data_IF_807411026146
#
_entry.id   IF_807411026146
#
_cell.length_a   1.000
_cell.length_b   1.000
_cell.length_c   1.000
_cell.angle_alpha   90.00
_cell.angle_beta   90.00
_cell.angle_gamma   90.00
#
_symmetry.space_group_name_H-M   'P 1'
#
loop_
_entity.id
_entity.type
_entity.pdbx_description
1 polymer ?
#
# COMPACT_ATOMS: atom_id res chain seq x y z
N UNK A 1 -11.93 13.82 13.83
CA UNK A 1 -11.18 12.28 13.21
C UNK A 1 -10.12 12.54 12.46
N UNK A 2 -9.35 13.48 12.25
CA UNK A 2 -7.62 13.84 11.77
C UNK A 2 -7.45 13.41 13.22
N UNK A 3 -7.22 14.31 14.59
CA UNK A 3 -6.69 14.30 15.59
C UNK A 3 -6.63 12.94 15.96
N UNK A 4 -8.44 12.73 16.21
CA UNK A 4 -8.86 11.77 17.22
C UNK A 4 -8.58 10.14 16.93
N UNK A 5 -8.15 10.21 15.43
CA UNK A 5 -7.84 9.01 14.95
C UNK A 5 -6.78 8.72 13.49
N UNK A 6 -6.33 9.42 13.10
CA UNK A 6 -5.55 9.60 12.20
C UNK A 6 -4.36 9.83 12.84
N UNK A 7 -4.15 10.89 13.37
CA UNK A 7 -3.04 11.51 14.05
C UNK A 7 -2.17 10.50 14.89
N UNK A 8 -3.19 10.12 15.79
CA UNK A 8 -2.45 9.12 16.94
C UNK A 8 -1.71 7.51 16.08
N UNK A 9 -1.78 7.84 14.57
CA UNK A 9 -1.14 6.41 14.36
C UNK A 9 -0.37 6.94 13.50
N UNK A 10 -0.27 7.82 13.16
CA UNK A 10 0.95 8.54 12.77
C UNK A 10 2.62 8.38 13.23
N UNK A 11 3.55 8.43 12.35
CA UNK A 11 4.96 8.29 12.95
C UNK A 11 6.04 8.67 11.71
N UNK A 12 5.94 9.99 11.91
CA UNK A 12 7.12 10.62 10.96
C UNK A 12 8.54 10.38 11.08
N UNK A 13 9.13 10.28 10.11
CA UNK A 13 10.01 9.78 9.99
C UNK A 13 10.68 10.72 9.51
N UNK A 14 12.08 11.87 9.99
CA UNK A 14 12.81 12.62 9.44
C UNK A 14 14.07 11.78 9.18
N UNK A 15 14.98 12.60 7.80
CA UNK A 15 15.56 12.23 7.03
C UNK A 15 16.82 13.23 7.13
N UNK A 16 18.26 13.36 7.34
CA UNK A 16 19.19 13.69 7.73
C UNK A 16 20.33 13.10 7.90
N UNK A 17 21.55 13.69 8.02
CA UNK A 17 23.45 13.69 7.84
C UNK A 17 23.35 12.24 8.81
N UNK A 18 22.51 12.65 9.91
CA UNK A 18 22.82 11.64 11.13
C UNK A 18 21.48 10.56 11.14
N UNK A 19 20.41 10.47 10.40
CA UNK A 19 19.40 9.91 10.13
C UNK A 19 18.38 9.61 8.87
N UNK A 20 19.89 8.97 7.63
CA UNK A 20 20.02 8.02 6.86
C UNK A 20 18.85 8.10 6.32
N UNK A 21 17.86 7.97 4.87
CA UNK A 21 16.84 7.36 4.21
C UNK A 21 15.94 5.87 5.15
N UNK A 22 14.82 5.83 5.36
CA UNK A 22 14.45 4.60 6.04
C UNK A 22 14.67 3.51 4.93
N UNK A 23 14.70 2.24 5.64
CA UNK A 23 14.31 1.02 4.46
C UNK A 23 12.91 0.98 5.03
N UNK A 24 12.05 1.57 3.51
CA UNK A 24 10.53 1.60 3.20
C UNK A 24 10.23 0.05 3.06
N UNK A 25 8.88 -0.01 3.61
CA UNK A 25 8.66 -1.62 2.59
C UNK A 25 7.77 -1.48 1.58
N UNK A 26 8.29 -2.64 0.49
CA UNK A 26 7.28 -2.68 -0.62
C UNK A 26 5.80 -2.85 -0.54
N UNK A 27 5.44 -1.91 -1.58
CA UNK A 27 4.25 -1.84 -1.37
C UNK A 27 3.53 -0.78 -0.77
N UNK A 28 4.04 0.06 -0.36
CA UNK A 28 3.47 0.78 0.90
C UNK A 28 3.29 2.10 0.16
N UNK A 29 2.32 3.08 0.89
CA UNK A 29 1.99 4.03 0.35
C UNK A 29 2.58 5.18 1.45
N UNK A 30 3.33 5.89 0.55
CA UNK A 30 4.00 7.14 1.68
C UNK A 30 4.26 8.38 0.93
N UNK A 31 4.30 9.41 1.79
CA UNK A 31 4.43 11.07 1.81
C UNK A 31 5.85 11.53 1.88
N UNK A 32 6.27 12.09 1.15
CA UNK A 32 7.62 12.45 1.25
C UNK A 32 7.27 13.99 1.75
N UNK A 33 7.61 14.76 2.78
CA UNK A 33 7.26 16.35 3.21
C UNK A 33 8.79 17.09 2.94
N UNK A 34 8.53 18.04 2.67
CA UNK A 34 9.78 18.86 2.52
C UNK A 34 9.24 19.90 3.61
N UNK A 35 10.46 20.51 4.66
CA UNK A 35 10.28 21.23 5.61
C UNK A 35 11.32 22.02 5.43
N UNK A 36 10.66 23.32 5.93
CA UNK A 36 12.22 24.92 6.64
C UNK A 36 12.02 25.10 7.83
N UNK A 37 13.09 25.16 8.75
CA UNK A 37 13.10 25.55 9.85
C UNK A 37 12.81 27.11 10.07
N UNK A 38 11.65 26.78 11.19
CA UNK A 38 10.95 28.20 11.04
C UNK A 38 12.18 29.41 11.79
N UNK A 39 13.52 28.93 12.55
CA UNK A 39 14.66 29.74 13.19
C UNK A 39 15.31 30.48 12.34
N UNK A 40 15.21 31.64 12.56
CA UNK A 40 15.61 32.76 12.27
C UNK A 40 17.20 32.81 12.05
N UNK A 41 18.05 31.95 13.53
CA UNK A 41 18.97 31.85 13.51
C UNK A 41 20.03 30.83 12.89
N UNK A 42 19.11 29.64 12.50
CA UNK A 42 20.06 28.76 11.87
C UNK A 42 19.79 28.90 10.09
N UNK A 43 20.59 28.64 9.58
CA UNK A 43 21.02 28.86 7.65
C UNK A 43 19.32 27.69 7.29
N UNK A 44 18.83 28.49 6.10
CA UNK A 44 17.57 27.58 5.68
C UNK A 44 18.09 26.17 5.58
N UNK A 45 18.14 25.44 6.08
CA UNK A 45 18.46 24.27 5.91
C UNK A 45 17.23 23.29 5.93
N UNK A 46 16.89 22.99 4.76
CA UNK A 46 15.49 21.94 4.15
C UNK A 46 15.88 20.86 4.71
N UNK A 47 14.87 20.20 5.05
CA UNK A 47 15.03 18.71 5.74
C UNK A 47 13.63 18.54 5.28
N UNK A 48 14.06 16.81 5.46
CA UNK A 48 12.89 15.62 4.47
C UNK A 48 12.31 14.89 5.85
N UNK A 49 11.10 14.72 5.61
CA UNK A 49 10.81 13.83 6.43
C UNK A 49 9.76 12.43 5.27
N UNK A 50 9.16 11.64 6.09
CA UNK A 50 8.23 10.96 5.57
C UNK A 50 7.84 10.84 6.23
N UNK A 51 6.27 10.19 5.64
CA UNK A 51 5.05 9.86 6.78
C UNK A 51 4.28 8.31 6.10
N UNK A 52 4.69 7.63 6.60
CA UNK A 52 3.86 6.16 6.15
C UNK A 52 2.28 6.68 5.92
N UNK A 53 1.54 6.22 4.95
CA UNK A 53 -0.02 6.16 5.10
C UNK A 53 -0.06 4.75 5.58
N UNK A 54 -0.95 4.76 6.84
CA UNK A 54 -1.36 3.34 7.47
C UNK A 54 -2.33 3.00 7.21
N UNK A 55 -1.89 1.24 6.78
CA UNK A 55 -3.21 0.29 6.43
C UNK A 55 -4.09 -0.05 7.08
N UNK A 56 -3.77 0.32 8.66
CA UNK A 56 -5.14 0.07 9.79
C UNK A 56 -6.25 0.72 9.39
N UNK A 57 -5.87 1.96 8.78
CA UNK A 57 -7.21 2.70 8.68
C UNK A 57 -8.02 2.38 6.75
N UNK A 58 -9.40 2.85 6.89
CA UNK A 58 -10.01 2.47 5.46
C UNK A 58 -9.13 4.15 4.81
N UNK A 59 -8.80 3.48 3.52
CA UNK A 59 -8.05 4.26 2.60
C UNK A 59 -8.88 5.17 2.08
N UNK A 60 -10.16 5.38 1.94
CA UNK A 60 -11.23 6.35 1.57
C UNK A 60 -11.99 6.81 2.78
N UNK A 61 -12.16 8.08 2.90
CA UNK A 61 -13.14 8.21 3.88
C UNK A 61 -14.25 9.03 3.72
N UNK A 62 -15.26 8.30 4.36
CA UNK A 62 -16.80 9.19 3.88
C UNK A 62 -17.16 10.60 4.49
N UNK A 63 -17.44 11.72 3.32
CA UNK A 63 -17.42 12.85 4.63
C UNK A 63 -19.29 13.45 4.01
N UNK A 64 -18.96 14.11 4.73
CA UNK A 64 -20.77 15.20 4.56
C UNK A 64 -20.70 15.35 3.45
N UNK A 65 -21.64 15.10 2.88
CA UNK A 65 -22.66 15.60 1.31
C UNK A 65 -23.85 16.16 1.46
N UNK A 66 -24.40 16.85 0.00
CA UNK A 66 -25.83 17.05 0.60
C UNK A 66 -26.84 15.71 0.04
N UNK A 67 -28.12 16.34 -0.31
CA UNK A 67 -28.41 15.17 -0.18
C UNK A 67 -28.68 14.34 -1.42
N UNK A 68 -29.22 13.20 -1.08
CA UNK A 68 -28.36 12.06 -2.00
C UNK A 68 -27.09 11.98 -2.99
N UNK A 69 -25.96 12.56 -2.38
CA UNK A 69 -24.96 12.32 -3.09
C UNK A 69 -23.91 11.55 -1.89
N UNK A 70 -23.24 10.80 -2.07
CA UNK A 70 -21.83 10.26 -1.17
C UNK A 70 -20.46 10.73 -1.57
N UNK A 71 -20.22 11.82 -0.84
CA UNK A 71 -18.64 11.99 -1.07
C UNK A 71 -17.21 11.46 0.00
N UNK A 72 -16.23 11.50 -1.44
CA UNK A 72 -15.23 10.83 -0.25
C UNK A 72 -13.85 11.48 -0.61
N UNK A 73 -13.06 11.39 0.70
CA UNK A 73 -11.72 11.74 0.42
C UNK A 73 -10.82 10.37 0.61
N UNK A 74 -9.58 10.98 0.07
CA UNK A 74 -8.64 10.00 0.29
C UNK A 74 -7.93 10.20 1.89
N UNK A 75 -7.18 8.63 2.28
CA UNK A 75 -6.68 9.07 3.84
C UNK A 75 -5.04 10.30 3.46
N UNK A 76 -4.35 9.71 2.47
CA UNK A 76 -3.55 10.34 2.42
C UNK A 76 -3.42 11.64 1.86
N UNK A 77 -4.67 12.52 1.29
CA UNK A 77 -4.88 13.25 1.03
C UNK A 77 -5.25 14.18 2.46
N UNK A 78 -6.34 13.98 3.09
CA UNK A 78 -6.46 14.33 4.99
C UNK A 78 -5.26 14.36 5.73
N UNK A 79 -4.20 13.46 5.52
CA UNK A 79 -2.72 13.44 5.96
C UNK A 79 -2.22 14.61 5.32
N UNK A 80 -1.73 14.74 3.90
CA UNK A 80 -1.40 15.84 3.42
C UNK A 80 -1.63 17.42 4.01
N UNK A 81 -3.11 17.22 3.87
CA UNK A 81 -3.62 18.62 4.30
C UNK A 81 -3.74 19.15 6.06
N UNK A 82 -2.77 17.98 6.38
CA UNK A 82 -2.57 18.24 7.54
C UNK A 82 -1.59 18.20 8.39
N UNK A 83 -0.44 17.98 7.35
CA UNK A 83 1.26 17.63 7.84
C UNK A 83 1.68 18.79 8.82
N UNK A 84 1.09 19.92 8.51
CA UNK A 84 1.78 21.07 9.65
C UNK A 84 1.54 20.60 11.42
N UNK A 85 0.59 20.04 11.48
CA UNK A 85 0.17 19.69 12.54
C UNK A 85 1.38 18.47 13.17
N UNK A 86 2.17 17.56 12.15
CA UNK A 86 2.89 16.13 12.49
C UNK A 86 4.61 17.31 13.04
N UNK A 87 4.74 18.19 12.51
CA UNK A 87 5.79 18.58 12.51
C UNK A 87 6.18 20.20 13.26
N UNK A 88 5.87 20.38 14.04
CA UNK A 88 6.05 21.62 14.94
C UNK A 88 7.37 22.48 15.07
N UNK A 89 7.89 23.45 14.62
CA UNK A 89 8.86 24.48 14.67
C UNK A 89 9.31 24.23 13.14
N UNK A 90 8.29 23.48 12.48
CA UNK A 90 9.25 23.63 11.09
C UNK A 90 7.54 24.19 10.18
N UNK A 91 7.95 24.70 8.69
CA UNK A 91 7.12 24.82 8.03
C UNK A 91 7.18 23.87 7.00
N UNK A 92 5.35 23.38 6.36
CA UNK A 92 5.56 22.22 5.20
C UNK A 92 5.64 22.81 3.87
N UNK A 93 6.59 22.75 3.26
CA UNK A 93 6.63 23.15 1.99
C UNK A 93 5.95 22.62 0.97
N UNK A 94 6.01 21.74 1.07
CA UNK A 94 5.59 20.51 0.12
C UNK A 94 5.27 18.96 0.64
N UNK A 95 4.15 18.35 0.28
CA UNK A 95 3.93 17.17 0.57
C UNK A 95 3.38 16.05 -0.60
N UNK A 96 3.99 14.98 -1.08
CA UNK A 96 4.20 14.13 -2.20
C UNK A 96 3.95 12.99 -1.77
N UNK A 97 3.19 12.06 -2.42
CA UNK A 97 2.67 10.90 -2.40
C UNK A 97 3.48 10.10 -3.62
N UNK A 98 4.39 9.13 -3.01
CA UNK A 98 4.98 7.82 -3.96
C UNK A 98 4.76 6.50 -2.84
N UNK A 99 4.68 5.86 -4.15
CA UNK A 99 4.71 4.75 -3.57
C UNK A 99 6.16 3.26 -4.45
N UNK A 100 6.80 2.66 -3.77
CA UNK A 100 8.19 1.66 -4.25
C UNK A 100 7.75 0.96 -3.99
N UNK A 101 7.54 -0.26 -5.11
CA UNK A 101 7.39 -1.71 -4.91
C UNK A 101 9.33 -1.99 -5.10
N UNK A 102 9.36 -3.25 -4.80
CA UNK A 102 10.89 -4.01 -4.28
C UNK A 102 10.80 -5.58 -4.93
N UNK A 103 11.84 -5.98 -5.48
CA UNK A 103 11.67 -7.06 -6.09
C UNK A 103 12.10 -8.00 -5.54
N UNK A 104 11.26 -8.71 -4.73
CA UNK A 104 10.97 -9.90 -3.52
C UNK A 104 10.82 -9.41 -2.35
N UNK A 105 9.55 -9.58 -2.09
CA UNK A 105 8.94 -10.51 -1.00
C UNK A 105 9.57 -11.53 -0.86
N UNK A 106 9.58 -11.94 -0.37
CA UNK A 106 10.53 -13.23 0.27
C UNK A 106 9.82 -13.95 1.14
N UNK A 107 8.57 -14.18 0.36
CA UNK A 107 7.83 -15.37 1.49
C UNK A 107 8.44 -16.45 2.14
N UNK A 108 9.15 -16.57 2.97
CA UNK A 108 10.56 -17.88 3.25
C UNK A 108 8.97 -19.35 3.71
N UNK A 109 8.90 -19.90 2.56
CA UNK A 109 8.36 -21.09 2.89
C UNK A 109 9.11 -22.14 3.82
N UNK A 110 8.73 -22.20 5.09
CA UNK A 110 9.58 -22.41 6.19
C UNK A 110 9.67 -24.13 5.97
N UNK A 111 8.99 -24.75 5.09
CA UNK A 111 9.13 -26.16 5.06
C UNK A 111 10.76 -26.81 4.27
N UNK A 112 11.37 -26.73 4.56
CA UNK A 112 12.65 -28.12 4.85
C UNK A 112 14.10 -27.61 4.24
N UNK A 113 15.14 -26.94 4.71
CA UNK A 113 16.11 -27.18 4.26
C UNK A 113 17.14 -26.58 5.69
N UNK A 114 18.13 -27.15 5.92
CA UNK A 114 19.20 -27.11 6.75
C UNK A 114 20.05 -26.24 6.72
N UNK A 115 20.54 -26.42 5.11
CA UNK A 115 21.41 -25.84 4.24
C UNK A 115 20.81 -24.23 3.47
N UNK A 116 19.55 -24.56 3.26
CA UNK A 116 19.27 -22.85 2.86
C UNK A 116 19.38 -21.81 3.67
N UNK A 117 20.08 -21.87 5.03
CA UNK A 117 20.21 -20.67 6.19
C UNK A 117 21.41 -20.13 5.45
N UNK A 118 22.48 -20.64 5.71
CA UNK A 118 23.56 -19.90 4.65
C UNK A 118 24.05 -19.58 3.61
N UNK A 119 23.39 -19.75 2.36
CA UNK A 119 23.05 -19.60 1.32
C UNK A 119 22.06 -18.34 1.46
N UNK A 120 21.29 -18.33 2.00
CA UNK A 120 20.24 -17.63 2.39
C UNK A 120 20.68 -16.15 2.75
N UNK A 121 21.30 -16.63 4.02
CA UNK A 121 22.58 -15.22 4.73
C UNK A 121 23.77 -14.47 3.70
N UNK A 122 23.99 -15.59 2.77
CA UNK A 122 25.24 -15.08 1.73
C UNK A 122 24.13 -14.49 0.52
N UNK A 123 22.67 -14.57 0.29
CA UNK A 123 22.28 -13.59 -0.60
C UNK A 123 21.53 -12.49 -0.25
N UNK A 124 21.20 -13.11 0.95
CA UNK A 124 20.29 -11.36 1.34
C UNK A 124 21.05 -10.47 2.42
N UNK A 125 23.02 -10.98 2.39
CA UNK A 125 23.57 -9.31 2.36
C UNK A 125 23.79 -8.98 0.87
N UNK A 126 23.54 -9.72 -0.04
CA UNK A 126 23.60 -9.08 -1.74
C UNK A 126 22.35 -8.57 -1.91
N UNK A 127 21.20 -8.84 -1.24
CA UNK A 127 19.68 -9.07 -1.37
C UNK A 127 19.37 -7.37 -0.79
N UNK A 128 20.36 -6.75 0.10
CA UNK A 128 19.70 -5.70 0.71
C UNK A 128 19.94 -4.48 -0.76
N UNK A 129 20.54 -4.72 -1.63
CA UNK A 129 20.22 -4.07 -3.34
C UNK A 129 19.50 -4.91 -3.58
N UNK A 130 18.35 -5.08 -4.14
CA UNK A 130 17.79 -5.55 -4.55
C UNK A 130 17.22 -4.21 -5.87
N UNK A 131 17.90 -4.85 -7.52
CA UNK A 131 17.75 -3.98 -7.88
C UNK A 131 16.51 -2.94 -8.49
N UNK A 132 16.36 -2.00 -9.01
CA UNK A 132 15.24 -0.83 -8.90
C UNK A 132 13.99 -1.63 -9.43
N UNK A 133 12.80 -1.20 -8.57
CA UNK A 133 11.67 -1.78 -8.43
C UNK A 133 10.63 -0.62 -8.72
N UNK A 134 9.92 -0.10 -9.67
CA UNK A 134 8.76 1.11 -9.96
C UNK A 134 8.76 1.61 -8.54
N UNK A 135 8.53 3.05 -9.13
CA UNK A 135 8.63 4.33 -8.28
C UNK A 135 7.46 4.56 -8.51
N UNK A 136 6.23 4.54 -8.03
CA UNK A 136 5.20 5.12 -9.02
C UNK A 136 4.50 6.70 -7.77
N UNK A 137 4.78 7.30 -8.70
CA UNK A 137 4.25 9.21 -8.14
C UNK A 137 3.03 9.72 -8.90
N UNK A 138 2.81 10.17 -8.39
CA UNK A 138 1.41 11.41 -8.87
C UNK A 138 1.99 12.27 -9.51
N UNK A 139 1.08 12.15 -10.67
CA UNK A 139 1.90 13.41 -11.85
C UNK A 139 2.37 14.97 -11.62
N UNK A 140 0.80 15.34 -11.17
CA UNK A 140 0.36 16.50 -10.89
C UNK A 140 0.82 16.85 -9.65
N UNK A 141 1.51 16.71 -8.60
CA UNK A 141 1.55 16.67 -7.16
C UNK A 141 3.38 16.43 -7.33
N UNK A 142 4.40 15.90 -7.98
CA UNK A 142 5.71 14.71 -7.52
C UNK A 142 6.16 16.99 -8.54
N UNK A 143 7.10 16.48 -7.90
CA UNK A 143 8.11 18.05 -8.03
C UNK A 143 9.57 16.92 -8.62
N UNK A 144 9.71 17.75 -9.72
CA UNK A 144 11.42 17.17 -10.17
C UNK A 144 12.58 16.83 -9.27
N UNK A 145 12.63 17.90 -8.36
CA UNK A 145 13.59 17.84 -7.55
C UNK A 145 13.54 16.87 -6.31
N UNK A 146 12.14 16.54 -6.06
CA UNK A 146 12.08 15.58 -4.95
C UNK A 146 12.17 14.24 -5.85
N UNK A 147 11.68 14.31 -7.17
CA UNK A 147 11.60 12.90 -8.04
C UNK A 147 13.08 12.66 -7.69
N UNK A 148 14.34 13.71 -8.29
CA UNK A 148 15.41 13.45 -8.41
C UNK A 148 16.04 12.82 -6.93
N UNK A 149 15.70 13.79 -5.81
CA UNK A 149 15.92 13.37 -4.47
C UNK A 149 15.40 11.45 -4.28
N UNK A 150 14.27 10.89 -4.27
CA UNK A 150 13.73 10.16 -4.50
C UNK A 150 14.31 8.96 -5.55
N UNK A 151 14.99 9.01 -6.62
CA UNK A 151 15.84 8.33 -7.59
C UNK A 151 17.14 8.06 -6.97
N UNK A 152 17.42 9.03 -6.09
CA UNK A 152 19.09 8.96 -5.68
C UNK A 152 18.67 7.93 -4.58
N UNK A 153 18.03 8.41 -3.28
CA UNK A 153 17.94 7.68 -2.61
C UNK A 153 17.53 6.23 -2.51
N UNK A 154 17.27 5.72 -3.62
CA UNK A 154 16.57 4.24 -4.21
C UNK A 154 16.89 3.94 -5.29
N UNK A 155 18.53 4.76 -5.09
CA UNK A 155 19.32 3.93 -6.94
C UNK A 155 18.60 3.15 -7.76
N UNK A 156 17.80 4.11 -7.91
CA UNK A 156 17.13 3.62 -9.26
C UNK A 156 17.17 4.61 -10.48
N UNK A 157 16.43 4.37 -11.73
CA UNK A 157 16.68 5.31 -12.69
C UNK A 157 14.78 5.91 -13.04
N UNK A 158 15.45 6.69 -13.97
CA UNK A 158 14.10 7.24 -14.35
C UNK A 158 12.81 6.28 -15.05
N UNK A 159 13.69 5.00 -15.63
CA UNK A 159 12.74 4.19 -16.78
C UNK A 159 12.46 3.40 -15.45
N UNK A 160 12.46 3.34 -14.48
CA UNK A 160 11.99 2.74 -13.43
C UNK A 160 10.30 3.85 -12.80
N UNK A 161 10.39 5.03 -13.22
CA UNK A 161 9.45 5.81 -12.54
C UNK A 161 7.98 6.17 -13.63
N UNK A 162 7.03 5.86 -12.53
CA UNK A 162 5.60 5.71 -13.27
C UNK A 162 4.78 6.98 -12.76
N UNK A 163 4.59 7.95 -13.38
CA UNK A 163 3.97 9.34 -13.37
C UNK A 163 2.07 8.48 -13.47
N UNK A 164 1.36 8.62 -12.54
CA UNK A 164 0.38 8.65 -12.40
C UNK A 164 -0.63 9.83 -12.31
N UNK A 165 -1.87 9.78 -13.42
CA UNK A 165 -2.37 11.21 -13.03
C UNK A 165 -4.07 10.51 -12.36
N UNK A 166 -4.38 10.56 -11.03
CA UNK A 166 -4.70 9.84 -10.01
C UNK A 166 -4.71 9.76 -8.41
N UNK A 167 -4.63 8.37 -7.84
CA UNK A 167 -4.69 7.96 -6.75
C UNK A 167 -3.33 6.65 -7.15
N UNK A 168 -2.47 6.69 -6.76
CA UNK A 168 -1.53 5.69 -6.50
C UNK A 168 -2.27 4.31 -5.90
N UNK A 169 -1.71 3.18 -6.33
CA UNK A 169 -2.17 1.84 -5.47
C UNK A 169 -3.41 1.82 -5.55
N UNK A 170 -4.10 1.67 -6.99
CA UNK A 170 -5.59 1.24 -7.33
C UNK A 170 -6.15 0.24 -6.47
N UNK A 171 -5.69 -0.93 -5.63
CA UNK A 171 -6.32 -2.08 -4.68
C UNK A 171 -7.51 -1.48 -3.75
N UNK A 172 -7.30 -0.08 -3.17
CA UNK A 172 -8.21 0.43 -2.40
C UNK A 172 -9.65 0.52 -3.05
N UNK A 173 -9.18 0.39 -4.48
CA UNK A 173 -11.02 0.49 -5.49
C UNK A 173 -11.62 -1.26 -4.60
N UNK A 174 -11.29 -2.22 -4.89
CA UNK A 174 -12.54 -3.69 -4.28
C UNK A 174 -13.25 -3.31 -3.09
N UNK A 175 -12.51 -3.11 -1.77
CA UNK A 175 -13.15 -2.12 -0.44
C UNK A 175 -14.34 -1.03 -0.88
N UNK A 176 -13.80 0.05 -1.59
CA UNK A 176 -14.66 1.15 -2.62
C UNK A 176 -15.62 0.90 -3.32
N UNK A 177 -15.70 -0.25 -3.94
CA UNK A 177 -17.05 -0.53 -4.60
C UNK A 177 -17.64 -1.07 -3.72
N UNK A 178 -17.62 -2.31 -2.21
CA UNK A 178 -18.64 -3.11 -1.61
C UNK A 178 -19.04 -1.66 -0.99
N UNK A 179 -18.33 -0.65 -0.42
CA UNK A 179 -18.98 0.73 0.34
C UNK A 179 -20.12 1.41 -0.51
N UNK A 180 -19.52 1.56 -1.97
CA UNK A 180 -20.63 2.55 -2.51
C UNK A 180 -21.68 1.59 -3.47
N UNK A 181 -21.62 0.50 -3.08
CA UNK A 181 -22.95 -0.46 -4.02
C UNK A 181 -24.07 -0.61 -3.16
N UNK A 182 -23.69 -0.55 -1.72
CA UNK A 182 -24.78 -0.53 -0.55
C UNK A 182 -26.27 -0.03 -0.92
N UNK A 183 -27.10 -0.35 -1.10
CA UNK A 183 -28.83 -0.02 -1.82
C UNK A 183 -28.47 0.10 -3.12
N UNK A 184 -27.39 -0.27 -4.52
CA UNK A 184 -27.44 -0.41 -6.06
C UNK A 184 -26.53 -1.55 -6.18
N UNK A 185 -27.18 -2.83 -5.65
CA UNK A 185 -26.97 -4.24 -6.21
C UNK A 185 -26.98 -4.25 -7.96
N UNK A 186 -27.61 -3.96 -8.36
CA UNK A 186 -28.04 -3.86 -9.69
C UNK A 186 -26.65 -3.58 -10.28
N UNK A 187 -25.60 -2.57 -10.02
CA UNK A 187 -24.38 -2.38 -10.40
C UNK A 187 -23.54 -3.34 -10.19
N UNK A 188 -23.58 -4.10 -9.36
CA UNK A 188 -22.42 -5.31 -9.27
C UNK A 188 -23.35 -6.99 -10.15
N UNK A 189 -21.96 -7.14 -10.26
CA UNK A 189 -22.05 -8.95 -10.33
C UNK A 189 -23.17 -9.27 -9.95
N UNK A 190 -23.72 -10.27 -10.92
CA UNK A 190 -24.61 -11.27 -9.88
C UNK A 190 -23.97 -12.39 -8.87
N UNK A 191 -23.92 -12.52 -7.71
CA UNK A 191 -23.22 -13.57 -6.67
C UNK A 191 -23.59 -14.59 -7.65
N UNK A 192 -22.50 -15.09 -7.23
CA UNK A 192 -22.66 -17.11 -8.36
C UNK A 192 -22.25 -17.71 -6.48
N UNK A 193 -23.46 -18.50 -6.25
CA UNK A 193 -23.21 -19.52 -5.16
C UNK A 193 -22.90 -21.00 -5.69
N UNK A 194 -21.55 -21.35 -5.18
CA UNK A 194 -21.26 -22.73 -5.89
C UNK A 194 -22.06 -23.41 -5.59
N UNK A 195 -22.52 -24.43 -6.06
CA UNK A 195 -22.85 -25.77 -5.92
C UNK A 195 -22.58 -26.97 -5.55
N UNK A 196 -23.16 -27.40 -5.13
CA UNK A 196 -22.55 -29.35 -4.65
C UNK A 196 -22.00 -30.42 -5.99
N UNK A 197 -21.22 -31.01 -6.24
CA UNK A 197 -19.87 -31.50 -7.42
C UNK A 197 -21.18 -32.65 -7.46
N UNK A 198 -21.68 -32.62 -8.76
CA UNK A 198 -22.88 -33.10 -9.11
C UNK A 198 -22.77 -35.00 -8.98
N UNK A 199 -21.56 -35.57 -8.60
CA UNK A 199 -20.99 -36.86 -8.60
C UNK A 199 -21.11 -37.38 -7.00
N UNK A 200 -21.51 -36.35 -6.26
CA UNK A 200 -21.35 -36.23 -4.85
C UNK A 200 -22.94 -36.57 -4.58
N UNK A 201 -23.30 -37.94 -4.84
CA UNK A 201 -25.22 -38.21 -3.65
C UNK A 201 -25.31 -37.17 -2.34
N UNK A 202 -26.77 -36.79 -1.94
CA UNK A 202 -26.72 -36.19 -0.86
C UNK A 202 -26.30 -36.86 0.36
N UNK A 203 -26.09 -38.62 0.22
CA UNK A 203 -25.93 -39.04 1.63
C UNK A 203 -24.57 -39.84 1.73
N UNK A 204 -23.51 -39.98 0.79
CA UNK A 204 -22.66 -40.52 0.46
C UNK A 204 -21.45 -39.57 1.00
N UNK A 205 -20.17 -39.99 1.14
CA UNK A 205 -19.20 -39.17 1.61
C UNK A 205 -18.00 -38.92 0.72
N UNK A 206 -17.28 -38.09 0.59
CA UNK A 206 -16.33 -37.98 -0.52
C UNK A 206 -15.43 -39.14 -0.29
N UNK A 207 -14.95 -39.77 0.69
CA UNK A 207 -14.19 -40.43 0.84
C UNK A 207 -14.78 -42.13 -0.02
N UNK A 208 -15.96 -42.32 0.42
CA UNK A 208 -16.90 -43.39 -0.46
C UNK A 208 -16.69 -43.41 -1.41
N UNK A 209 -17.08 -42.28 -2.04
CA UNK A 209 -17.32 -42.00 -3.37
C UNK A 209 -15.94 -42.09 -4.08
N UNK A 210 -15.04 -41.87 -3.39
CA UNK A 210 -13.15 -41.27 -4.28
C UNK A 210 -13.04 -43.19 -3.93
N UNK A 211 -13.39 -43.82 -3.24
CA UNK A 211 -13.21 -45.66 -3.44
C UNK A 211 -13.53 -46.22 -4.56
N UNK A 212 -15.09 -45.54 -5.42
CA UNK A 212 -15.65 -45.92 -6.74
C UNK A 212 -15.16 -45.58 -7.54
N UNK A 213 -14.42 -44.32 -7.64
CA UNK A 213 -13.87 -43.78 -8.92
C UNK A 213 -13.25 -42.28 -8.49
N UNK A 214 -12.43 -42.33 -9.93
CA UNK A 214 -11.60 -40.75 -9.84
C UNK A 214 -13.20 -39.69 -9.31
N UNK A 215 -12.84 -38.48 -8.72
CA UNK A 215 -13.53 -37.37 -8.42
C UNK A 215 -13.03 -35.91 -8.90
N UNK A 216 -13.41 -35.62 -10.09
CA UNK A 216 -13.06 -33.87 -10.31
C UNK A 216 -13.72 -32.62 -9.67
N UNK A 217 -13.23 -31.62 -9.38
CA UNK A 217 -13.98 -30.82 -8.65
C UNK A 217 -14.22 -29.19 -9.78
N UNK A 218 -14.82 -28.52 -10.08
CA UNK A 218 -14.61 -27.61 -10.81
C UNK A 218 -14.81 -26.06 -10.20
N UNK A 219 -13.99 -25.84 -9.11
CA UNK A 219 -13.94 -24.47 -8.94
C UNK A 219 -13.95 -23.40 -10.04
N UNK A 220 -14.49 -22.34 -9.19
CA UNK A 220 -15.03 -22.16 -8.24
C UNK A 220 -16.70 -22.46 -8.81
N UNK A 221 -17.03 -22.94 -9.14
CA UNK A 221 -18.75 -23.31 -9.73
C UNK A 221 -19.09 -24.70 -8.39
N UNK A 222 -18.62 -25.37 -7.93
CA UNK A 222 -18.21 -26.55 -6.87
C UNK A 222 -17.86 -26.18 -5.60
N UNK A 223 -18.70 -26.03 -4.90
CA UNK A 223 -18.47 -25.88 -3.35
C UNK A 223 -16.66 -26.42 -3.03
N UNK A 224 -16.27 -25.82 -2.19
CA UNK A 224 -15.37 -26.45 -1.46
C UNK A 224 -15.32 -27.44 0.15
N UNK A 225 -16.68 -26.70 0.33
CA UNK A 225 -17.26 -27.66 1.48
C UNK A 225 -17.86 -29.24 1.14
#
# INVERSE_FOLDING_TARGET
YFEETIFPVLTPIAVDAYRPFPTLLGKTLNLLVMLESESFFSDFDEKVAIVQVPSVLERFIEVPAGPDQKMFVLLEDVIASHADQLFYGYRVKSVQAFRLTRNADLTIHEEGAQDLLAEIEKELKKRKWGTGTRLEVREREMDDEVLQYLLKEFEIGESDVYRINGPLDLTFLFGFVEKVSEGKEHLLFESFIPQRPHDLESDETIFEKALEKDLFFHHPYESFE
#
